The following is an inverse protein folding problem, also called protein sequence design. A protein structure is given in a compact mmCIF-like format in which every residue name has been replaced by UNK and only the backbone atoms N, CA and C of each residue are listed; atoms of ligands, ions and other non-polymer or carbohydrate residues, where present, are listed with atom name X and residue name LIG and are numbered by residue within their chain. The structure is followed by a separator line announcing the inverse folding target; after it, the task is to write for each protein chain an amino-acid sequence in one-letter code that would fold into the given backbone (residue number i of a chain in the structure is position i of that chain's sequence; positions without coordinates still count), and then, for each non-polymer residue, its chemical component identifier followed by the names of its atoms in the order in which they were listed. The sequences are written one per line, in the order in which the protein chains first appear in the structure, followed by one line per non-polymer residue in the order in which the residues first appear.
data_IF_944049716318
#
_entry.id   IF_944049716318
#
_cell.length_a   1.000
_cell.length_b   1.000
_cell.length_c   1.000
_cell.angle_alpha   90.00
_cell.angle_beta   90.00
_cell.angle_gamma   90.00
#
_symmetry.space_group_name_H-M   'P 1'
#
loop_
_entity.id
_entity.type
_entity.pdbx_description
1 polymer ?
#
# COMPACT_ATOMS: atom_id res chain seq x y z
N UNK A 1 12.29 13.38 -10.01
CA UNK A 1 12.40 12.09 -10.88
C UNK A 1 12.88 12.47 -12.09
N UNK A 2 14.13 12.19 -12.26
CA UNK A 2 14.79 12.35 -13.91
C UNK A 2 14.18 10.84 -14.95
N UNK A 3 13.96 10.81 -16.19
CA UNK A 3 13.30 9.82 -16.64
C UNK A 3 14.81 8.65 -16.70
N UNK A 4 15.85 8.85 -16.57
CA UNK A 4 17.38 8.26 -16.60
C UNK A 4 18.00 8.03 -15.10
N UNK A 5 16.91 7.67 -14.34
CA UNK A 5 17.07 7.10 -13.13
C UNK A 5 17.11 4.86 -13.22
N UNK A 6 18.18 4.35 -12.63
CA UNK A 6 18.43 2.76 -12.56
C UNK A 6 16.86 2.90 -12.04
N UNK A 7 15.71 2.88 -12.29
CA UNK A 7 14.69 2.20 -11.38
C UNK A 7 13.54 1.67 -11.58
N UNK A 8 13.88 1.47 -13.92
CA UNK A 8 12.86 1.38 -14.69
C UNK A 8 12.11 2.15 -15.27
N UNK A 9 11.07 1.75 -16.33
CA UNK A 9 10.31 2.32 -17.24
C UNK A 9 9.28 3.25 -16.46
N UNK A 10 9.28 4.64 -16.43
CA UNK A 10 8.41 5.81 -15.85
C UNK A 10 8.05 6.67 -16.89
N UNK A 11 7.91 6.00 -17.71
CA UNK A 11 7.19 6.99 -18.61
C UNK A 11 5.35 6.62 -19.02
N UNK A 12 4.69 7.76 -19.17
CA UNK A 12 3.25 7.23 -19.39
C UNK A 12 3.61 6.56 -21.00
N UNK A 13 2.69 5.65 -21.35
CA UNK A 13 2.27 4.89 -22.42
C UNK A 13 2.34 5.67 -23.39
N UNK A 14 1.05 6.26 -23.50
CA UNK A 14 0.91 7.13 -24.74
C UNK A 14 1.08 8.73 -24.63
N UNK A 15 1.84 9.45 -23.55
CA UNK A 15 1.72 11.08 -23.38
C UNK A 15 3.48 10.89 -22.41
N UNK A 16 3.70 12.25 -23.07
CA UNK A 16 5.24 12.60 -23.10
C UNK A 16 5.51 13.23 -21.82
N UNK A 17 5.05 12.52 -21.04
CA UNK A 17 5.26 12.87 -19.41
C UNK A 17 5.59 11.39 -18.82
N UNK A 18 6.44 11.60 -17.73
CA UNK A 18 6.31 10.87 -16.92
C UNK A 18 4.85 10.35 -15.62
N UNK A 19 5.01 9.06 -15.17
CA UNK A 19 3.85 8.76 -14.30
C UNK A 19 3.89 9.80 -13.13
N UNK A 20 2.45 10.07 -12.88
CA UNK A 20 1.30 10.66 -12.15
C UNK A 20 2.18 10.27 -10.61
N UNK A 21 1.77 10.69 -9.47
CA UNK A 21 2.05 10.56 -8.09
C UNK A 21 0.50 9.37 -8.49
N UNK A 22 -0.85 9.59 -8.86
CA UNK A 22 -1.77 8.64 -9.01
C UNK A 22 -1.77 7.43 -9.87
N UNK A 23 -0.55 7.53 -10.37
CA UNK A 23 -0.91 6.39 -11.89
C UNK A 23 -0.13 5.25 -10.66
N UNK A 24 1.55 5.73 -9.97
CA UNK A 24 2.17 5.01 -9.06
C UNK A 24 1.58 4.58 -8.11
N UNK A 25 0.37 5.25 -7.34
CA UNK A 25 -0.25 4.84 -6.47
C UNK A 25 -1.37 3.81 -6.84
N UNK A 26 -1.76 3.69 -8.14
CA UNK A 26 -2.51 2.82 -8.23
C UNK A 26 -2.04 1.57 -8.81
N UNK A 27 -0.72 1.54 -9.41
CA UNK A 27 0.36 0.90 -9.40
C UNK A 27 0.40 -0.17 -8.07
N UNK A 28 0.38 0.49 -6.93
CA UNK A 28 0.43 -0.20 -5.33
C UNK A 28 -0.83 -0.50 -5.26
N UNK A 29 -2.01 -0.37 -5.61
CA UNK A 29 -3.27 -1.13 -5.39
C UNK A 29 -3.77 -0.22 -4.34
N UNK A 30 -3.55 1.17 -4.06
CA UNK A 30 -4.12 2.24 -2.95
C UNK A 30 -5.77 2.33 -4.04
N UNK A 31 -6.11 2.68 -3.28
CA UNK A 31 -7.65 3.26 -3.81
C UNK A 31 -7.34 4.66 -3.97
N UNK A 32 -8.26 5.46 -4.62
CA UNK A 32 -8.15 6.44 -5.02
C UNK A 32 -8.83 7.92 -4.31
N UNK A 33 -9.14 7.43 -3.46
CA UNK A 33 -9.67 8.65 -1.91
C UNK A 33 -8.47 8.36 -1.30
N UNK A 34 -7.03 7.79 -1.51
CA UNK A 34 -6.14 7.50 -0.64
C UNK A 34 -5.14 8.62 -0.56
N UNK A 35 -5.59 9.59 0.39
CA UNK A 35 -4.81 10.92 0.40
C UNK A 35 -3.01 10.49 1.15
N UNK A 36 -1.93 10.71 -0.21
CA UNK A 36 -0.59 11.28 0.12
C UNK A 36 -0.53 12.51 0.50
N UNK A 37 0.23 13.14 2.37
CA UNK A 37 0.46 14.24 2.70
C UNK A 37 2.08 14.39 2.92
N UNK A 38 2.32 15.47 2.72
CA UNK A 38 3.55 15.88 2.87
C UNK A 38 4.23 17.68 4.03
N UNK A 39 4.87 17.28 4.76
CA UNK A 39 5.13 18.44 5.48
C UNK A 39 5.72 19.88 4.65
N UNK A 40 6.41 18.94 2.98
CA UNK A 40 7.38 20.36 2.45
C UNK A 40 6.08 20.75 1.80
N UNK A 41 6.30 21.67 0.84
CA UNK A 41 4.91 22.64 -0.04
C UNK A 41 5.93 22.15 -1.59
N UNK A 42 5.04 22.24 -2.62
CA UNK A 42 5.35 22.40 -3.90
C UNK A 42 5.84 20.89 -4.77
N UNK A 43 7.25 20.97 -5.12
CA UNK A 43 7.72 19.77 -5.85
C UNK A 43 8.61 19.12 -4.92
N UNK A 44 8.78 19.28 -3.85
CA UNK A 44 9.71 18.63 -2.35
C UNK A 44 8.24 17.83 -2.09
N UNK A 45 7.03 18.36 -2.16
CA UNK A 45 5.85 17.76 -1.46
C UNK A 45 5.67 16.61 -2.59
N UNK A 46 5.62 16.80 -3.64
CA UNK A 46 5.55 15.70 -4.84
C UNK A 46 6.76 14.55 -4.49
N UNK A 47 7.89 14.90 -4.63
CA UNK A 47 9.18 13.84 -4.43
C UNK A 47 9.16 13.08 -3.26
N UNK A 48 8.16 13.88 -2.22
CA UNK A 48 8.00 12.84 -0.86
C UNK A 48 6.53 11.33 -0.76
N UNK A 49 5.79 11.85 -1.78
CA UNK A 49 4.50 11.17 -2.41
C UNK A 49 5.03 10.38 -2.89
N UNK A 50 5.79 10.51 -3.90
CA UNK A 50 6.77 8.99 -4.67
C UNK A 50 7.23 8.33 -4.16
N UNK A 51 7.92 8.99 -2.81
CA UNK A 51 9.09 8.00 -2.09
C UNK A 51 7.67 7.37 -1.00
N UNK A 52 6.98 7.79 -0.51
CA UNK A 52 6.13 7.20 -0.14
C UNK A 52 5.39 6.09 -0.14
N UNK A 53 4.86 6.25 -2.06
CA UNK A 53 4.13 4.82 -2.48
C UNK A 53 5.54 4.23 -2.83
N UNK A 54 6.66 3.98 -3.55
CA UNK A 54 7.75 3.46 -4.04
C UNK A 54 7.73 2.72 -2.59
N UNK A 55 8.11 2.89 -1.76
CA UNK A 55 8.43 2.58 0.04
C UNK A 55 7.61 1.63 0.37
N UNK A 56 6.32 1.99 0.30
CA UNK A 56 4.78 1.04 0.91
C UNK A 56 4.79 -0.42 0.54
N UNK A 57 4.24 -1.13 1.39
CA UNK A 57 3.41 -2.43 0.99
C UNK A 57 2.45 -2.22 -0.21
N UNK A 58 2.72 -3.29 -0.95
CA UNK A 58 1.51 -3.00 -1.99
C UNK A 58 0.17 -3.29 -1.52
N UNK A 59 -1.05 -2.68 -1.79
CA UNK A 59 -2.57 -3.03 -1.06
C UNK A 59 -2.80 -4.44 -1.09
N UNK A 60 -3.05 -4.87 -2.12
CA UNK A 60 -3.24 -6.30 -2.32
C UNK A 60 -2.70 -7.44 -1.72
N UNK A 61 -1.36 -6.99 -1.32
CA UNK A 61 -0.18 -8.18 -0.36
C UNK A 61 -0.62 -7.86 0.80
N UNK A 62 -0.21 -6.71 1.15
CA UNK A 62 -1.13 -6.32 2.79
C UNK A 62 -2.16 -6.92 3.27
N UNK A 63 -3.39 -6.91 2.48
CA UNK A 63 -4.65 -7.81 2.87
C UNK A 63 -4.58 -9.27 2.62
N UNK A 64 -4.17 -9.92 1.76
CA UNK A 64 -4.04 -11.09 1.74
C UNK A 64 -2.99 -11.69 3.00
N UNK A 65 -1.97 -10.77 3.63
CA UNK A 65 -1.06 -11.56 4.72
C UNK A 65 -2.14 -10.99 5.88
N UNK A 66 -2.73 -10.00 6.12
CA UNK A 66 -3.68 -9.48 6.98
C UNK A 66 -5.00 -10.76 7.36
N UNK A 67 -5.59 -11.19 6.18
CA UNK A 67 -6.16 -12.08 5.86
C UNK A 67 -5.97 -13.66 6.72
N UNK A 68 -4.99 -13.84 6.17
CA UNK A 68 -4.23 -15.26 6.85
C UNK A 68 -3.82 -15.06 8.40
N UNK A 69 -3.45 -13.96 8.93
CA UNK A 69 -3.15 -13.60 9.87
C UNK A 69 -4.51 -13.82 11.05
N UNK A 70 -5.73 -12.97 10.45
CA UNK A 70 -7.09 -13.03 11.03
C UNK A 70 -6.97 -14.39 11.40
N UNK A 71 -6.83 -15.61 10.23
CA UNK A 71 -7.51 -17.11 10.52
C UNK A 71 -6.17 -17.74 11.25
N UNK A 72 -4.96 -17.11 11.35
CA UNK A 72 -4.41 -18.33 12.35
C UNK A 72 -4.67 -17.67 13.72
N UNK A 73 -5.24 -16.53 13.82
CA UNK A 73 -5.63 -16.04 15.07
C UNK A 73 -6.55 -16.84 15.84
N UNK A 74 -7.74 -16.49 15.00
CA UNK A 74 -8.73 -16.87 15.14
C UNK A 74 -8.78 -18.81 15.73
N UNK A 75 -7.69 -19.46 15.01
CA UNK A 75 -7.73 -20.77 15.14
C UNK A 75 -7.00 -20.90 16.22
N UNK A 76 -6.40 -19.96 16.65
CA UNK A 76 -5.12 -20.23 17.81
C UNK A 76 -6.44 -20.26 19.17
N UNK A 77 -7.54 -19.12 18.87
CA UNK A 77 -8.14 -18.41 20.19
C UNK A 77 -9.53 -19.62 20.49
N UNK A 78 -9.74 -20.43 18.84
CA UNK A 78 -10.89 -21.36 19.45
C UNK A 78 -10.20 -22.82 19.85
N UNK A 79 -8.77 -22.50 19.64
CA UNK A 79 -8.24 -23.85 20.19
C UNK A 79 -7.81 -24.19 22.05
N UNK A 80 -8.64 -22.89 22.37
CA UNK A 80 -7.87 -22.14 23.97
C UNK A 80 -8.81 -22.94 24.67
N UNK A 81 -8.39 -23.56 25.69
CA UNK A 81 -9.29 -24.59 26.51
C UNK A 81 -10.57 -24.16 27.73
N UNK A 82 -9.37 -22.35 27.91
CA UNK A 82 -10.18 -21.27 28.79
C UNK A 82 -11.44 -21.38 28.02
N UNK A 83 -12.03 -21.19 27.02
CA UNK A 83 -13.01 -20.75 26.16
C UNK A 83 -14.18 -21.77 26.25
N UNK A 84 -13.57 -23.25 26.46
CA UNK A 84 -15.18 -24.12 26.18
C UNK A 84 -16.54 -23.25 27.50
N UNK A 85 -16.04 -22.59 27.89
CA UNK A 85 -17.14 -21.80 29.11
C UNK A 85 -17.68 -20.88 28.53
N UNK A 86 -17.44 -19.94 27.73
CA UNK A 86 -17.77 -18.99 27.17
C UNK A 86 -18.82 -19.07 26.21
N UNK A 87 -19.86 -18.40 26.27
CA UNK A 87 -21.25 -18.28 25.82
C UNK A 87 -20.43 -18.10 23.76
N UNK A 88 -21.23 -18.75 22.91
CA UNK A 88 -20.95 -18.65 21.54
C UNK A 88 -22.10 -17.67 21.39
N UNK A 89 -21.59 -16.56 20.76
CA UNK A 89 -22.96 -15.47 20.53
C UNK A 89 -23.75 -16.39 19.07
#
# INVERSE_FOLDING_TARGET
MLPNNKTGQVLHPSQKRILTVRECARAQGFPDNYEFVSVNADRKAINDQFRQIGNAVPIPLALALGQALGEAMFKMWDAEPSRAASPVL
#
